data_IF_990833115077
#
_entry.id   IF_990833115077
#
_cell.length_a   1.000
_cell.length_b   1.000
_cell.length_c   1.000
_cell.angle_alpha   90.00
_cell.angle_beta   90.00
_cell.angle_gamma   90.00
#
_symmetry.space_group_name_H-M   'P 1'
#
loop_
_entity.id
_entity.type
_entity.pdbx_description
1 polymer ?
#
# COMPACT_ATOMS: atom_id res chain seq x y z
N UNK A 1 8.88 -9.44 -1.35
CA UNK A 1 9.12 -8.91 -2.13
C UNK A 1 9.96 -9.06 -3.56
N UNK A 2 11.12 -9.72 -3.33
CA UNK A 2 11.75 -9.72 -4.31
C UNK A 2 11.85 -10.69 -5.67
N UNK A 3 11.08 -12.27 -5.11
CA UNK A 3 10.79 -13.09 -5.87
C UNK A 3 9.57 -12.18 -6.77
N UNK A 4 8.68 -11.85 -6.20
CA UNK A 4 7.32 -11.60 -6.70
C UNK A 4 7.95 -9.90 -7.84
N UNK A 5 8.76 -9.56 -7.26
CA UNK A 5 9.94 -8.06 -8.51
C UNK A 5 9.85 -8.66 -9.80
N UNK A 6 10.50 -9.79 -9.67
CA UNK A 6 11.31 -10.89 -10.79
C UNK A 6 9.80 -11.58 -11.15
N UNK A 7 8.91 -11.86 -10.97
CA UNK A 7 7.67 -12.30 -11.63
C UNK A 7 7.09 -11.55 -12.32
N UNK A 8 6.83 -10.17 -11.79
CA UNK A 8 6.35 -8.73 -12.94
C UNK A 8 7.55 -8.52 -13.72
N UNK A 9 9.00 -8.69 -13.39
CA UNK A 9 9.96 -8.07 -14.63
C UNK A 9 9.28 -8.84 -15.96
N UNK A 10 8.67 -10.57 -15.22
CA UNK A 10 8.77 -11.50 -16.53
C UNK A 10 7.37 -11.17 -17.47
N UNK A 11 6.66 -10.58 -16.49
CA UNK A 11 4.88 -10.20 -17.42
C UNK A 11 4.76 -9.02 -18.14
N UNK A 12 6.07 -7.65 -17.95
CA UNK A 12 5.56 -6.69 -18.29
C UNK A 12 7.09 -6.09 -18.51
N UNK A 13 7.40 -5.33 -19.99
CA UNK A 13 8.32 -5.27 -20.84
C UNK A 13 8.82 -4.10 -19.96
N UNK A 14 8.33 -3.41 -19.15
CA UNK A 14 8.99 -2.15 -18.17
C UNK A 14 8.30 -2.40 -16.43
N UNK A 15 8.86 -2.76 -15.52
CA UNK A 15 8.01 -2.49 -14.35
C UNK A 15 7.85 -1.51 -13.53
N UNK A 16 6.81 -1.03 -12.98
CA UNK A 16 6.13 0.15 -12.86
C UNK A 16 6.44 -0.13 -11.25
N UNK A 17 7.27 0.39 -10.78
CA UNK A 17 7.46 0.05 -9.11
C UNK A 17 7.51 1.66 -8.91
N UNK A 18 6.77 1.92 -7.81
CA UNK A 18 7.04 3.43 -7.24
C UNK A 18 6.86 3.47 -5.71
N UNK A 19 7.68 4.60 -5.30
CA UNK A 19 7.88 5.01 -3.76
C UNK A 19 6.05 5.55 -3.71
N UNK A 20 5.98 5.36 -2.69
CA UNK A 20 4.29 5.50 -2.28
C UNK A 20 4.13 5.78 -0.89
N UNK A 21 3.54 6.18 -0.10
CA UNK A 21 3.18 6.61 1.20
C UNK A 21 2.10 5.48 1.94
N UNK A 22 2.50 5.06 3.10
CA UNK A 22 1.74 4.60 3.80
C UNK A 22 1.27 4.67 4.96
N UNK A 23 0.12 5.73 5.87
CA UNK A 23 0.27 6.21 6.87
C UNK A 23 -0.59 5.09 7.83
N UNK A 24 -0.34 5.04 8.90
CA UNK A 24 -1.09 3.96 10.03
C UNK A 24 -0.20 4.32 11.22
N UNK A 25 -1.02 4.22 12.61
CA UNK A 25 -0.48 4.06 13.76
C UNK A 25 0.79 3.42 14.17
N UNK A 26 1.11 3.49 15.19
CA UNK A 26 2.43 3.26 15.62
C UNK A 26 2.20 1.90 16.35
N UNK A 27 1.45 1.36 16.52
CA UNK A 27 0.87 0.13 16.97
C UNK A 27 1.06 -0.88 15.79
N UNK A 28 0.55 -0.54 14.60
CA UNK A 28 0.75 -1.15 13.60
C UNK A 28 1.82 -1.03 12.94
N UNK A 29 2.51 -0.12 13.14
CA UNK A 29 3.64 -0.15 11.86
C UNK A 29 4.91 -1.23 13.04
N UNK A 30 5.25 -1.26 14.04
CA UNK A 30 5.56 -2.53 14.73
C UNK A 30 5.48 -3.49 14.10
N UNK A 31 4.12 -3.98 13.86
CA UNK A 31 3.67 -5.48 12.70
C UNK A 31 3.98 -5.31 11.52
N UNK A 32 4.09 -4.12 10.78
CA UNK A 32 4.39 -4.17 9.20
C UNK A 32 6.16 -4.36 9.16
N UNK A 33 6.30 -3.87 10.11
CA UNK A 33 8.78 -3.78 10.15
C UNK A 33 8.24 -5.73 10.13
N UNK A 34 7.96 -6.38 10.88
CA UNK A 34 8.13 -7.45 11.15
C UNK A 34 7.58 -8.57 10.27
N UNK A 35 6.44 -8.56 9.80
CA UNK A 35 5.18 -9.41 9.42
C UNK A 35 5.19 -8.62 7.56
N UNK A 36 5.62 -7.45 7.01
CA UNK A 36 5.10 -6.59 5.96
C UNK A 36 3.98 -6.38 5.78
N UNK A 37 3.54 -5.64 5.13
CA UNK A 37 2.06 -5.47 4.77
C UNK A 37 1.16 -6.56 4.54
N UNK A 38 -0.22 -6.98 5.25
CA UNK A 38 -0.91 -8.14 5.47
C UNK A 38 -2.12 -7.61 4.96
N UNK A 39 -2.66 -7.93 3.83
CA UNK A 39 -3.84 -7.62 3.44
C UNK A 39 -5.33 -7.54 3.72
N UNK A 40 -5.21 -8.93 4.87
CA UNK A 40 -5.98 -9.65 5.67
C UNK A 40 -6.75 -8.52 6.94
N UNK A 41 -5.60 -7.40 6.76
CA UNK A 41 -5.99 -6.25 7.64
C UNK A 41 -6.58 -5.15 6.97
N UNK A 42 -7.24 -5.83 5.66
CA UNK A 42 -7.54 -4.18 4.85
C UNK A 42 -9.21 -3.87 5.66
N UNK A 43 -9.32 -3.23 5.62
CA UNK A 43 -10.71 -2.52 5.95
C UNK A 43 -10.96 -1.48 7.43
N UNK A 44 -10.02 -1.24 7.45
CA UNK A 44 -10.03 -0.81 9.12
C UNK A 44 -9.73 0.87 8.62
N UNK A 45 -9.68 0.89 7.54
CA UNK A 45 -10.28 2.71 7.33
C UNK A 45 -10.76 2.75 6.36
N UNK A 46 -12.15 1.76 5.70
CA UNK A 46 -12.45 1.50 4.46
C UNK A 46 -12.33 0.93 3.04
N UNK A 47 -12.64 0.29 2.35
CA UNK A 47 -12.56 -0.27 1.38
C UNK A 47 -12.96 0.40 -0.13
N UNK A 48 -13.26 1.84 -0.38
CA UNK A 48 -13.40 2.25 -1.60
C UNK A 48 -13.29 1.95 -2.81
N UNK A 49 -11.44 1.39 -3.01
CA UNK A 49 -11.10 1.26 -4.20
C UNK A 49 -10.63 -0.49 -4.19
N UNK A 50 -11.64 -1.09 -3.35
CA UNK A 50 -10.91 -2.91 -3.00
C UNK A 50 -10.55 -3.15 -1.71
N UNK A 51 -10.51 -4.15 -1.81
CA UNK A 51 -10.48 -4.85 -0.03
C UNK A 51 -8.61 -5.44 -0.32
N UNK A 52 -7.91 -4.63 -0.32
CA UNK A 52 -6.18 -4.84 -0.11
C UNK A 52 -5.60 -3.81 0.49
N UNK A 53 -4.66 -3.49 0.49
CA UNK A 53 -3.52 -2.26 1.08
C UNK A 53 -3.12 -1.30 0.79
N UNK A 54 -3.71 -0.21 1.08
CA UNK A 54 -3.93 1.37 0.40
C UNK A 54 -2.51 1.97 0.71
N UNK A 55 -2.08 2.47 -0.78
CA UNK A 55 -1.01 3.32 -0.82
C UNK A 55 -1.23 4.81 -1.39
N UNK A 56 -0.43 5.85 -1.32
CA UNK A 56 -0.78 7.20 -1.52
C UNK A 56 0.26 7.93 -2.15
N UNK A 57 0.48 8.52 -3.43
CA UNK A 57 0.96 9.21 -3.96
C UNK A 57 1.18 10.58 -3.12
N UNK A 58 0.56 10.98 -2.02
CA UNK A 58 1.30 12.02 -1.38
C UNK A 58 1.33 11.54 0.01
N UNK A 59 1.90 11.84 1.33
CA UNK A 59 2.16 12.01 1.78
C UNK A 59 1.30 12.88 3.25
N UNK A 60 0.33 13.74 2.62
CA UNK A 60 -0.30 14.74 3.03
C UNK A 60 -1.69 13.70 3.35
N UNK A 61 -1.87 12.92 2.41
CA UNK A 61 -3.05 11.73 2.46
C UNK A 61 -3.11 11.01 3.22
N UNK A 62 -1.97 10.39 3.37
CA UNK A 62 -1.31 9.50 4.56
C UNK A 62 -1.48 9.68 5.70
N UNK A 63 -0.82 10.91 6.07
CA UNK A 63 -1.36 11.59 7.36
C UNK A 63 -2.57 11.28 8.36
N UNK A 64 -3.49 11.18 7.29
CA UNK A 64 -5.16 11.64 7.83
C UNK A 64 -5.42 9.84 8.57
N UNK A 65 -4.61 9.17 8.17
CA UNK A 65 -4.31 7.82 8.63
C UNK A 65 -3.42 7.15 9.57
N UNK A 66 -2.26 8.40 10.18
CA UNK A 66 -1.42 8.24 10.82
C UNK A 66 -1.85 9.22 12.17
N UNK A 67 -2.43 8.05 12.91
CA UNK A 67 -2.96 8.49 14.56
C UNK A 67 -1.71 8.96 14.94
N UNK A 68 -1.69 9.98 16.14
CA UNK A 68 -1.01 10.48 17.01
C UNK A 68 -0.54 9.37 18.46
N UNK A 69 0.61 9.09 18.58
CA UNK A 69 1.10 8.39 20.15
C UNK A 69 0.55 9.57 20.85
N UNK A 70 0.98 8.95 22.45
CA UNK A 70 0.77 9.57 23.96
C UNK A 70 2.01 10.68 23.52
N UNK A 71 2.79 10.40 22.92
CA UNK A 71 3.94 11.72 22.77
C UNK A 71 3.35 12.61 21.26
N UNK A 72 2.42 12.09 20.81
CA UNK A 72 2.23 13.58 19.86
C UNK A 72 2.61 12.51 18.40
N UNK A 73 3.29 11.73 18.10
CA UNK A 73 4.05 11.67 17.43
C UNK A 73 3.22 10.89 16.55
N UNK A 74 3.73 10.93 14.56
CA UNK A 74 3.51 10.09 13.80
C UNK A 74 3.81 9.30 13.17
N UNK A 75 3.43 8.11 12.62
CA UNK A 75 4.50 7.08 11.44
C UNK A 75 3.42 7.03 10.18
N UNK A 76 4.34 7.36 9.33
CA UNK A 76 4.17 7.03 7.77
C UNK A 76 5.28 6.24 7.09
N UNK A 77 4.72 5.17 6.25
CA UNK A 77 6.32 4.72 5.35
C UNK A 77 6.00 5.12 4.08
N UNK A 78 7.43 4.80 3.88
CA UNK A 78 7.99 5.20 1.92
C UNK A 78 7.84 3.56 2.02
N UNK A 79 6.97 3.53 0.86
CA UNK A 79 6.83 1.90 0.39
C UNK A 79 7.14 2.00 -0.76
N UNK A 80 7.96 0.82 -1.28
CA UNK A 80 8.35 0.37 -2.73
C UNK A 80 7.03 -0.57 -2.69
N UNK A 81 6.27 -0.02 -4.03
CA UNK A 81 5.24 -0.93 -4.43
C UNK A 81 4.75 -1.28 -6.08
N UNK A 82 4.58 -2.73 -6.03
CA UNK A 82 4.66 -2.84 -7.32
C UNK A 82 3.16 -3.05 -8.11
N UNK A 83 2.74 -1.90 -9.24
CA UNK A 83 1.69 -1.39 -9.29
C UNK A 83 1.80 -1.86 -10.36
N UNK A 84 2.30 -2.40 -11.56
CA UNK A 84 1.76 -3.69 -12.93
C UNK A 84 0.61 -3.13 -13.16
N UNK A 85 -0.34 -3.96 -13.78
CA UNK A 85 -1.68 -3.17 -14.88
C UNK A 85 -2.93 -2.35 -13.64
N UNK A 86 -3.49 -1.18 -13.89
CA UNK A 86 -3.81 -0.59 -13.51
C UNK A 86 -5.65 -0.41 -14.01
N UNK A 87 -6.82 -0.68 -12.97
CA UNK A 87 -7.73 -0.56 -13.45
C UNK A 87 -8.91 0.21 -11.99
N UNK A 88 -9.68 0.99 -12.21
CA UNK A 88 -10.84 1.85 -11.26
C UNK A 88 -11.24 0.63 -10.23
N UNK A 89 -11.03 0.63 -9.18
CA UNK A 89 -11.39 0.12 -7.97
C UNK A 89 -13.02 0.09 -7.42
N UNK A 90 -13.02 -0.78 -6.93
CA UNK A 90 -14.67 -1.15 -6.70
C UNK A 90 -14.59 -1.47 -4.79
N UNK A 91 -15.46 -1.46 -4.48
CA UNK A 91 -15.46 -1.46 -2.89
C UNK A 91 -15.42 -3.15 -2.58
N UNK A 92 -16.48 -3.77 -3.55
CA UNK A 92 -16.74 -4.97 -3.48
C UNK A 92 -15.18 -5.81 -3.59
N UNK A 93 -14.42 -5.57 -4.80
CA UNK A 93 -13.16 -6.49 -4.76
C UNK A 93 -12.04 -6.64 -3.95
N UNK A 94 -12.25 -8.18 -3.64
CA UNK A 94 -11.39 -9.01 -3.08
C UNK A 94 -9.89 -9.18 -3.57
N UNK A 95 -10.02 -9.06 -5.01
CA UNK A 95 -8.96 -9.48 -5.65
C UNK A 95 -9.32 -8.21 -6.78
N UNK A 96 -7.99 -8.30 -7.98
CA UNK A 96 -7.95 -7.37 -9.30
C UNK A 96 -8.93 -7.97 -10.15
N UNK A 97 -9.46 -7.52 -11.21
CA UNK A 97 -9.76 -8.28 -12.08
C UNK A 97 -9.06 -9.07 -13.33
N UNK A 98 -9.54 -10.06 -14.03
CA UNK A 98 -8.42 -10.59 -14.70
C UNK A 98 -7.60 -9.47 -15.37
N UNK A 99 -6.27 -9.71 -15.61
CA UNK A 99 -5.32 -9.44 -16.45
C UNK A 99 -4.86 -7.91 -15.75
N UNK A 100 -5.43 -7.69 -14.56
CA UNK A 100 -5.01 -6.32 -13.45
C UNK A 100 -4.54 -6.81 -12.09
N UNK A 101 -3.81 -6.13 -11.77
CA UNK A 101 -2.48 -6.20 -10.21
C UNK A 101 -3.32 -5.43 -9.40
N UNK A 102 -3.31 -4.02 -9.36
CA UNK A 102 -3.51 -2.98 -8.85
C UNK A 102 -5.07 -2.27 -9.33
N UNK A 103 -6.08 -2.05 -8.04
CA UNK A 103 -7.00 -1.09 -8.06
C UNK A 103 -6.21 0.64 -7.31
N UNK A 104 -7.47 1.66 -8.51
CA UNK A 104 -6.66 2.67 -8.32
C UNK A 104 -7.85 3.66 -8.17
N UNK A 105 -8.06 4.81 -7.75
CA UNK A 105 -8.94 5.94 -7.83
C UNK A 105 -8.66 7.11 -9.47
N UNK A 106 -7.24 6.13 -10.17
CA UNK A 106 -6.93 7.28 -11.02
C UNK A 106 -6.20 8.10 -10.74
N UNK A 107 -5.45 8.40 -9.91
CA UNK A 107 -4.97 9.78 -9.33
C UNK A 107 -3.64 9.47 -8.24
N UNK A 108 -4.43 9.14 -7.15
CA UNK A 108 -3.56 9.05 -6.23
C UNK A 108 -3.48 8.15 -5.18
N UNK A 109 -4.47 7.58 -5.35
CA UNK A 109 -4.80 5.93 -4.40
C UNK A 109 -4.19 4.53 -5.18
N UNK A 110 -3.45 3.47 -4.69
CA UNK A 110 -2.81 2.07 -4.94
C UNK A 110 -3.52 1.57 -4.27
N UNK A 111 -4.46 0.45 -4.29
CA UNK A 111 -5.04 -0.60 -3.73
C UNK A 111 -3.84 -2.03 -4.29
N UNK A 112 -3.53 -2.41 -3.60
CA UNK A 112 -2.62 -3.74 -3.86
C UNK A 112 -3.41 -4.82 -2.89
N UNK A 113 -3.22 -5.86 -3.87
CA UNK A 113 -3.74 -7.33 -3.43
C UNK A 113 -2.72 -8.19 -3.16
N UNK A 114 -2.09 -8.35 -3.23
CA UNK A 114 -0.39 -9.36 -2.62
C UNK A 114 0.54 -9.11 -2.12
N UNK A 115 0.25 -9.79 -0.32
CA UNK A 115 1.45 -8.99 0.87
C UNK A 115 2.62 -9.17 0.16
N UNK A 116 3.44 -9.96 -0.89
CA UNK A 116 4.43 -9.27 -1.10
C UNK A 116 4.76 -8.46 -1.93
N UNK A 117 3.62 -7.64 -2.68
CA UNK A 117 3.90 -6.39 -3.74
C UNK A 117 4.13 -5.44 -3.20
N UNK A 118 4.33 -4.92 -1.77
CA UNK A 118 5.13 -4.04 -1.40
C UNK A 118 5.68 -4.05 -0.40
N UNK A 119 6.90 -3.24 -0.44
CA UNK A 119 8.10 -3.46 0.57
C UNK A 119 8.14 -1.93 1.53
N UNK A 120 8.18 -2.23 2.79
CA UNK A 120 8.54 -1.16 3.50
C UNK A 120 9.94 -0.50 3.66
N UNK A 121 10.16 0.17 2.59
CA UNK A 121 11.46 1.08 2.47
C UNK A 121 11.90 1.62 3.88
N UNK A 122 11.31 2.85 3.97
CA UNK A 122 11.65 3.75 5.44
C UNK A 122 10.49 4.13 6.08
N UNK A 123 10.25 3.69 7.94
CA UNK A 123 9.84 4.25 8.00
C UNK A 123 9.81 6.03 8.58
N UNK A 124 9.15 6.59 8.66
CA UNK A 124 9.19 8.66 9.02
C UNK A 124 8.45 8.54 9.86
N UNK A 125 8.77 9.06 11.22
CA UNK A 125 8.16 9.66 12.52
C UNK A 125 8.44 11.10 12.27
N UNK A 126 7.52 11.96 12.49
CA UNK A 126 7.02 13.18 12.51
C UNK A 126 5.83 13.53 13.64
N UNK A 127 6.13 14.68 13.81
CA UNK A 127 4.66 15.74 14.88
C UNK A 127 3.64 16.64 14.11
#
# INVERSE_FOLDING_TARGET
>A
YAAHRDDFKRRYPQIDERLLFHGCPSTSADKIIRECFNRSFAGVNGVVYGCGVYFHAQASYSHQYSQPNSSGERTIFLARVLIGKTCKGDKNMKVPPSGYDTTTDGQHIFVVYHDAGAYADHLITYK
#
